data_IF_418380303290
#
_entry.id   IF_418380303290
#
_cell.length_a   1.000
_cell.length_b   1.000
_cell.length_c   1.000
_cell.angle_alpha   90.00
_cell.angle_beta   90.00
_cell.angle_gamma   90.00
#
_symmetry.space_group_name_H-M   'P 1'
#
loop_
_entity.id
_entity.type
_entity.pdbx_description
1 polymer ?
#
# COMPACT_ATOMS: atom_id res chain seq x y z
N UNK A 1 18.36 -10.64 -7.70
CA UNK A 1 17.84 -9.57 -6.80
C UNK A 1 17.46 -8.31 -7.48
N UNK A 2 16.11 -8.43 -7.39
CA UNK A 2 15.64 -7.16 -8.05
C UNK A 2 15.00 -5.99 -6.64
N UNK A 3 15.40 -4.97 -6.58
CA UNK A 3 15.22 -4.10 -5.36
C UNK A 3 14.43 -3.51 -6.12
N UNK A 4 12.90 -3.97 -5.53
CA UNK A 4 12.28 -2.93 -5.60
C UNK A 4 11.92 -2.12 -4.31
N UNK A 5 11.70 -0.92 -4.84
CA UNK A 5 11.87 0.82 -4.32
C UNK A 5 10.13 0.54 -3.88
N UNK A 6 10.16 0.54 -2.60
CA UNK A 6 8.62 0.35 -1.82
C UNK A 6 8.34 1.76 -1.40
N UNK A 7 7.01 2.18 -1.87
CA UNK A 7 6.29 3.34 -1.15
C UNK A 7 5.81 3.18 0.00
N UNK A 8 6.26 3.18 1.04
CA UNK A 8 5.70 3.54 2.16
C UNK A 8 4.66 4.04 2.64
N UNK A 9 3.96 5.25 2.17
CA UNK A 9 2.92 5.77 2.38
C UNK A 9 1.90 6.04 1.12
N UNK A 10 1.27 4.97 0.46
CA UNK A 10 0.54 5.21 -0.44
C UNK A 10 -0.70 5.72 -0.30
N UNK A 11 -1.17 6.37 0.31
CA UNK A 11 -2.85 7.56 1.13
C UNK A 11 -2.91 8.48 -0.29
N UNK A 12 -3.93 8.98 -0.42
CA UNK A 12 -4.61 9.63 -1.25
C UNK A 12 -3.65 11.49 -1.43
N UNK A 13 -3.96 11.54 0.18
CA UNK A 13 -2.97 12.33 0.48
C UNK A 13 -1.60 12.76 -0.06
N UNK A 14 -1.12 11.85 -0.89
CA UNK A 14 0.19 12.06 -2.04
C UNK A 14 0.10 12.18 -3.24
N UNK A 15 -1.32 12.21 -3.70
CA UNK A 15 -1.44 12.22 -5.33
C UNK A 15 -1.70 13.80 -5.25
N UNK A 16 -1.49 14.13 -6.43
CA UNK A 16 -2.03 15.52 -6.88
C UNK A 16 -2.73 15.33 -8.16
N UNK A 17 -3.66 16.04 -8.01
CA UNK A 17 -4.37 16.31 -9.31
C UNK A 17 -4.52 17.53 -9.97
N UNK A 18 -4.66 18.10 -11.28
CA UNK A 18 -5.29 19.16 -11.35
C UNK A 18 -7.07 19.52 -11.50
N UNK A 19 -7.22 20.64 -10.50
CA UNK A 19 -8.46 20.45 -10.42
C UNK A 19 -8.83 21.41 -11.16
N UNK A 20 -8.29 22.48 -12.25
CA UNK A 20 -8.76 22.68 -13.54
C UNK A 20 -9.19 22.37 -14.87
N UNK A 21 -8.68 21.16 -14.86
CA UNK A 21 -9.08 20.40 -15.95
C UNK A 21 -10.39 19.59 -15.24
N UNK A 22 -11.63 19.31 -16.11
CA UNK A 22 -12.50 18.36 -16.11
C UNK A 22 -12.61 17.22 -15.70
N UNK A 23 -11.66 16.34 -15.85
CA UNK A 23 -11.17 14.91 -15.37
C UNK A 23 -10.11 14.95 -14.43
N UNK A 24 -9.61 15.71 -13.69
CA UNK A 24 -8.90 15.96 -12.23
C UNK A 24 -8.12 14.93 -12.69
N UNK A 25 -6.98 14.52 -13.58
CA UNK A 25 -5.88 14.31 -14.07
C UNK A 25 -4.83 14.35 -12.78
N UNK A 26 -4.41 13.35 -12.77
CA UNK A 26 -2.86 12.61 -11.78
C UNK A 26 -2.26 13.56 -12.24
N UNK A 27 -1.43 14.71 -11.37
CA UNK A 27 -0.23 15.08 -11.83
C UNK A 27 1.09 15.05 -11.44
N UNK A 28 0.96 14.41 -10.10
CA UNK A 28 2.09 14.07 -9.63
C UNK A 28 1.96 13.26 -8.22
N UNK A 29 2.85 12.32 -7.78
CA UNK A 29 2.86 11.53 -6.74
C UNK A 29 3.93 11.86 -5.99
N UNK A 30 3.64 12.47 -4.51
CA UNK A 30 4.40 13.04 -3.53
C UNK A 30 5.05 12.39 -2.25
N UNK A 31 6.06 12.46 -1.79
CA UNK A 31 6.33 12.02 -0.62
C UNK A 31 7.18 10.63 -0.68
N UNK A 32 7.75 10.89 -1.75
CA UNK A 32 9.16 9.74 -1.88
C UNK A 32 10.06 9.56 -0.89
N UNK A 33 10.35 10.47 0.28
CA UNK A 33 11.26 10.39 1.37
C UNK A 33 11.12 9.32 2.15
N UNK A 34 10.00 8.32 2.23
CA UNK A 34 9.67 6.90 2.81
C UNK A 34 9.97 6.23 1.68
N UNK A 35 10.47 6.22 1.03
CA UNK A 35 10.96 5.05 0.05
C UNK A 35 12.13 4.44 0.14
N UNK A 36 12.05 2.94 0.31
CA UNK A 36 13.10 2.29 0.61
C UNK A 36 13.40 0.85 -0.22
N UNK A 37 14.46 0.32 -0.02
CA UNK A 37 14.61 -0.74 -0.51
C UNK A 37 15.01 -1.83 0.53
N UNK A 38 13.56 -2.30 0.76
CA UNK A 38 13.32 -2.98 2.27
C UNK A 38 13.55 -4.85 2.00
N UNK A 39 14.08 -5.39 2.89
CA UNK A 39 14.03 -7.03 2.33
C UNK A 39 12.80 -7.33 3.00
N UNK A 40 11.47 -6.76 3.33
CA UNK A 40 10.23 -7.80 3.85
C UNK A 40 9.54 -6.80 2.56
N UNK A 41 8.41 -7.60 2.17
CA UNK A 41 7.98 -6.79 0.99
C UNK A 41 6.73 -6.07 1.38
N UNK A 42 6.84 -4.65 1.36
CA UNK A 42 6.43 -3.55 1.60
C UNK A 42 5.28 -3.17 0.42
N UNK A 43 4.82 -4.10 -0.35
CA UNK A 43 3.80 -3.60 -1.61
C UNK A 43 2.37 -2.67 -0.82
N UNK A 44 2.22 -3.26 -0.30
CA UNK A 44 0.86 -2.96 0.84
C UNK A 44 0.80 -3.52 2.45
N UNK A 45 1.84 -3.81 3.32
CA UNK A 45 1.32 -3.60 4.97
C UNK A 45 1.31 -1.94 5.26
N UNK A 46 0.07 -2.03 5.97
CA UNK A 46 -0.81 -2.19 6.34
C UNK A 46 -1.80 -2.50 5.82
N UNK A 47 -2.12 -2.17 4.11
CA UNK A 47 -3.19 -2.28 3.43
C UNK A 47 -3.28 -0.49 3.49
N UNK A 48 -2.31 0.48 3.54
CA UNK A 48 -2.92 1.56 3.37
C UNK A 48 -2.82 2.26 1.88
N UNK A 49 -2.91 1.39 0.75
CA UNK A 49 -3.30 1.71 -0.58
C UNK A 49 -4.46 2.12 -0.58
N UNK A 50 -4.32 3.61 -1.33
CA UNK A 50 -5.94 4.90 -1.74
C UNK A 50 -6.33 4.68 -0.18
N UNK A 51 -5.57 4.41 0.92
CA UNK A 51 -6.47 4.98 2.22
C UNK A 51 -6.93 6.49 2.40
N UNK A 52 -7.94 6.48 2.83
CA UNK A 52 -8.69 8.24 3.29
C UNK A 52 -8.43 8.10 4.00
N UNK A 53 -7.57 7.60 5.59
CA UNK A 53 -7.37 7.99 6.79
C UNK A 53 -8.32 8.35 8.01
N UNK A 54 -9.38 7.31 7.61
CA UNK A 54 -10.52 7.26 8.32
C UNK A 54 -10.24 5.65 8.74
N UNK A 55 -11.36 5.23 9.57
CA UNK A 55 -11.61 3.98 9.95
C UNK A 55 -12.40 3.46 10.41
N UNK A 56 -14.14 4.08 9.60
CA UNK A 56 -15.21 3.75 9.99
C UNK A 56 -15.21 1.82 8.78
N UNK A 57 -16.46 1.20 9.52
CA UNK A 57 -16.42 0.09 8.49
C UNK A 57 -16.63 0.38 6.78
N UNK A 58 -17.52 1.68 6.40
CA UNK A 58 -17.76 1.94 5.38
C UNK A 58 -16.12 2.22 4.37
N UNK A 59 -15.21 3.04 5.23
CA UNK A 59 -13.77 4.02 4.81
C UNK A 59 -13.20 2.21 4.13
N UNK A 60 -12.99 1.03 5.22
CA UNK A 60 -12.36 0.00 4.65
C UNK A 60 -13.18 -0.68 3.59
N UNK A 61 -13.94 -1.01 3.43
CA UNK A 61 -15.10 -1.23 2.22
C UNK A 61 -15.00 -0.65 1.32
N UNK A 62 -14.97 0.73 0.86
CA UNK A 62 -14.19 1.21 -0.11
C UNK A 62 -12.69 1.30 -0.59
N UNK A 63 -11.78 1.25 0.67
CA UNK A 63 -10.34 0.89 0.39
C UNK A 63 -10.29 -0.54 -0.38
N UNK A 64 -10.98 -1.42 0.66
CA UNK A 64 -11.04 -2.83 -0.73
C UNK A 64 -11.49 -2.90 -1.58
N UNK A 65 -12.71 -1.87 -2.21
CA UNK A 65 -13.07 -1.65 -3.10
C UNK A 65 -12.29 -1.09 -4.37
N UNK A 66 -11.61 0.16 -4.01
CA UNK A 66 -10.51 0.44 -4.43
C UNK A 66 -9.26 -0.40 -5.19
N UNK A 67 -8.85 -1.12 -4.09
CA UNK A 67 -8.17 -2.10 -4.41
C UNK A 67 -7.96 -3.26 -5.56
N UNK A 68 -9.41 -3.33 -5.10
CA UNK A 68 -9.96 -4.23 -6.11
C UNK A 68 -10.10 -3.94 -8.06
N UNK A 69 -10.98 -2.34 -7.81
CA UNK A 69 -10.78 -1.81 -9.26
C UNK A 69 -9.36 -1.44 -9.68
N UNK A 70 -7.84 -1.19 -8.96
CA UNK A 70 -6.99 -1.05 -9.34
C UNK A 70 -6.27 -2.41 -10.34
N UNK A 71 -6.76 -3.59 -9.38
CA UNK A 71 -6.52 -5.03 -9.68
C UNK A 71 -7.24 -5.60 -11.18
N UNK A 72 -8.21 -4.77 -11.42
CA UNK A 72 -9.29 -5.30 -12.66
C UNK A 72 -8.40 -4.22 -13.59
N UNK A 73 -8.22 -3.08 -13.45
CA UNK A 73 -7.69 -1.83 -14.44
C UNK A 73 -5.96 -2.32 -14.86
N UNK A 74 -5.30 -3.32 -13.89
CA UNK A 74 -3.97 -3.06 -14.24
C UNK A 74 -3.67 -4.76 -15.42
N UNK A 75 -4.92 -5.29 -14.96
CA UNK A 75 -4.76 -6.50 -15.77
C UNK A 75 -5.91 -6.47 -17.18
N UNK A 76 -6.67 -5.31 -17.16
CA UNK A 76 -7.08 -4.84 -18.41
C UNK A 76 -6.32 -3.92 -18.94
N UNK A 77 -4.97 -3.53 -18.66
CA UNK A 77 -3.98 -2.71 -19.17
C UNK A 77 -3.15 -3.19 -19.92
N UNK A 78 -3.19 -4.75 -19.32
CA UNK A 78 -1.55 -5.52 -19.79
C UNK A 78 -0.51 -5.53 -18.63
N UNK A 79 -0.76 -4.52 -17.37
CA UNK A 79 -0.05 -4.45 -16.58
C UNK A 79 -0.10 -6.09 -15.01
N UNK A 80 -0.77 -7.00 -15.63
CA UNK A 80 -1.15 -8.37 -14.86
C UNK A 80 -0.09 -8.80 -13.72
N UNK A 81 1.00 -8.91 -14.83
CA UNK A 81 2.12 -9.48 -14.11
C UNK A 81 2.64 -8.52 -12.86
N UNK A 82 2.63 -7.44 -12.79
CA UNK A 82 2.73 -6.95 -11.65
C UNK A 82 2.69 -7.28 -10.35
N UNK A 83 1.29 -7.41 -10.54
CA UNK A 83 0.04 -8.03 -9.47
C UNK A 83 0.47 -9.34 -8.98
N UNK A 84 1.12 -10.25 -9.81
CA UNK A 84 1.51 -11.78 -9.60
C UNK A 84 2.89 -11.53 -9.18
N UNK A 85 4.28 -10.57 -9.64
CA UNK A 85 5.23 -10.71 -8.76
C UNK A 85 5.71 -9.87 -7.73
N UNK A 86 4.26 -9.53 -7.44
CA UNK A 86 3.92 -8.92 -5.98
C UNK A 86 3.46 -9.53 -4.94
N UNK A 87 2.67 -10.60 -5.50
CA UNK A 87 2.27 -11.97 -4.55
C UNK A 87 3.76 -12.00 -3.73
N UNK A 88 3.37 -12.69 -2.45
CA UNK A 88 4.56 -12.88 -1.01
C UNK A 88 4.31 -14.69 -1.28
N UNK A 89 6.00 -14.45 -1.56
CA UNK A 89 6.80 -15.95 -1.53
C UNK A 89 6.48 -16.61 0.01
N UNK A 90 6.74 -17.98 0.42
CA UNK A 90 6.32 -18.02 1.56
C UNK A 90 7.25 -17.81 3.08
N UNK A 91 8.43 -17.56 2.05
CA UNK A 91 9.35 -17.13 3.28
C UNK A 91 9.29 -15.54 3.28
N UNK A 92 8.70 -15.11 2.45
CA UNK A 92 8.23 -13.41 2.70
C UNK A 92 6.94 -13.37 3.79
N UNK A 93 6.24 -14.02 3.60
CA UNK A 93 4.99 -14.07 4.72
C UNK A 93 5.54 -14.54 5.59
N UNK A 94 6.73 -15.62 6.09
CA UNK A 94 6.80 -16.12 7.33
C UNK A 94 7.94 -14.64 7.35
N UNK A 95 8.66 -13.99 6.92
CA UNK A 95 9.31 -12.58 7.36
C UNK A 95 8.10 -11.55 7.86
N UNK A 96 7.35 -11.00 7.25
CA UNK A 96 5.76 -10.36 7.49
C UNK A 96 5.47 -10.52 8.62
N UNK A 97 5.55 -12.42 8.88
CA UNK A 97 5.20 -12.28 10.22
C UNK A 97 5.79 -12.19 11.63
N UNK A 98 7.07 -12.37 11.48
CA UNK A 98 7.97 -11.74 12.40
C UNK A 98 8.07 -10.56 12.76
N UNK A 99 7.59 -9.81 11.77
CA UNK A 99 7.96 -7.93 11.68
C UNK A 99 6.74 -7.69 12.51
N UNK A 100 5.45 -8.26 12.42
CA UNK A 100 3.79 -7.78 12.23
C UNK A 100 4.56 -8.09 14.38
N UNK A 101 4.55 -9.09 14.62
CA UNK A 101 4.66 -9.82 16.28
C UNK A 101 5.99 -8.86 16.89
N UNK A 102 6.78 -8.33 16.14
CA UNK A 102 7.63 -7.32 16.53
C UNK A 102 6.98 -5.86 16.86
N UNK A 103 6.61 -5.61 16.14
CA UNK A 103 6.06 -4.53 16.10
C UNK A 103 4.40 -4.30 17.41
N UNK A 104 4.36 -5.79 17.30
CA UNK A 104 3.08 -5.70 18.37
C UNK A 104 3.67 -5.71 19.73
N UNK A 105 4.83 -6.25 19.88
CA UNK A 105 5.57 -6.42 21.06
C UNK A 105 6.03 -4.67 21.62
N UNK A 106 6.64 -4.25 20.50
CA UNK A 106 7.85 -2.80 20.99
C UNK A 106 6.98 -2.04 20.60
N UNK A 107 5.74 -1.41 19.74
CA UNK A 107 4.73 -0.18 19.01
C UNK A 107 3.69 -0.42 19.76
N UNK A 108 2.44 -1.84 20.07
CA UNK A 108 1.52 -1.73 20.00
C UNK A 108 1.23 -1.87 21.19
N UNK A 109 1.28 -3.31 21.99
CA UNK A 109 1.40 -3.67 23.35
C UNK A 109 2.20 -2.14 24.44
N UNK A 110 2.86 -1.45 24.63
CA UNK A 110 3.14 -0.45 24.90
C UNK A 110 2.10 0.65 25.01
N UNK A 111 1.74 0.97 23.95
CA UNK A 111 0.66 1.86 23.84
C UNK A 111 -1.13 1.86 24.33
N UNK A 112 -0.63 0.16 24.83
CA UNK A 112 -2.29 -0.34 25.31
C UNK A 112 -3.69 -0.77 24.23
N UNK A 113 -2.98 -0.73 22.63
CA UNK A 113 -3.56 -0.92 21.61
C UNK A 113 -3.86 -2.53 21.35
N UNK A 114 -3.46 -3.19 21.92
CA UNK A 114 -3.48 -4.66 21.56
C UNK A 114 -4.96 -5.53 22.07
#
# INVERSE_FOLDING_TARGET
MYFAYFWNRSYFANITCDPDHPDYPVTAVLDWEFSSAVPTPRWNPPRAFLWNMKWSPEDKEEQTHMEKLFESICREKGAGKILEDMELDPLQESMQTAVNYLRAIVEVCPRGQA
#
